data_IF_818952976071
#
_entry.id   IF_818952976071
#
_cell.length_a   1.000
_cell.length_b   1.000
_cell.length_c   1.000
_cell.angle_alpha   90.00
_cell.angle_beta   90.00
_cell.angle_gamma   90.00
#
_symmetry.space_group_name_H-M   'P 1'
#
loop_
_entity.id
_entity.type
_entity.pdbx_description
1 polymer ?
#
# COMPACT_ATOMS: atom_id res chain seq x y z
N UNK A 1 -20.33 -28.05 -22.59
CA UNK A 1 -20.37 -27.33 -21.47
C UNK A 1 -19.09 -26.79 -20.97
N UNK A 2 -18.40 -25.94 -21.36
CA UNK A 2 -17.04 -25.61 -20.57
C UNK A 2 -17.29 -24.51 -19.68
N UNK A 3 -17.01 -24.85 -18.21
CA UNK A 3 -17.60 -24.04 -17.48
C UNK A 3 -15.86 -23.53 -17.44
N UNK A 4 -16.39 -21.91 -17.85
CA UNK A 4 -14.69 -21.48 -17.01
C UNK A 4 -14.88 -20.87 -15.91
N UNK A 5 -13.39 -21.86 -15.31
CA UNK A 5 -13.37 -21.33 -13.65
C UNK A 5 -12.63 -19.44 -13.63
N UNK A 6 -13.17 -18.54 -13.12
CA UNK A 6 -12.18 -17.70 -13.25
C UNK A 6 -11.14 -17.91 -12.20
N UNK A 7 -9.72 -16.88 -11.97
CA UNK A 7 -9.34 -17.38 -11.16
C UNK A 7 -9.64 -17.29 -9.39
N UNK A 8 -9.23 -18.66 -8.87
CA UNK A 8 -10.18 -18.82 -7.35
C UNK A 8 -9.08 -18.17 -6.51
N UNK A 9 -10.21 -17.42 -5.96
CA UNK A 9 -9.46 -16.23 -4.29
C UNK A 9 -8.32 -17.07 -4.10
N UNK A 10 -7.28 -16.73 -3.65
CA UNK A 10 -6.55 -17.57 -2.98
C UNK A 10 -6.50 -17.98 -1.54
N UNK A 11 -7.80 -17.31 -1.33
CA UNK A 11 -8.32 -17.38 0.59
C UNK A 11 -10.12 -17.18 0.55
N UNK A 12 -10.46 -18.31 1.44
CA UNK A 12 -12.02 -18.00 1.85
C UNK A 12 -12.04 -16.26 1.74
N UNK A 13 -13.51 -15.49 1.56
CA UNK A 13 -13.92 -14.30 2.65
C UNK A 13 -13.97 -14.26 3.94
N UNK A 14 -12.21 -13.42 4.41
CA UNK A 14 -12.08 -13.17 5.78
C UNK A 14 -13.46 -12.68 6.71
N UNK A 15 -14.63 -12.91 6.74
CA UNK A 15 -15.66 -12.42 7.19
C UNK A 15 -15.51 -11.24 8.67
N UNK A 16 -14.46 -11.89 9.44
CA UNK A 16 -14.26 -10.78 10.27
C UNK A 16 -13.47 -9.53 10.12
N UNK A 17 -12.62 -9.28 8.34
CA UNK A 17 -12.71 -8.52 8.27
C UNK A 17 -13.15 -7.84 7.18
N UNK A 18 -14.16 -8.38 6.20
CA UNK A 18 -15.00 -7.98 5.34
C UNK A 18 -16.05 -9.06 4.87
N UNK A 19 -17.30 -8.36 4.81
CA UNK A 19 -18.46 -9.81 4.74
C UNK A 19 -18.59 -10.21 3.59
N UNK A 20 -18.44 -9.49 2.21
CA UNK A 20 -17.94 -9.44 0.89
C UNK A 20 -16.88 -9.52 0.03
N UNK A 21 -16.56 -10.10 -0.73
CA UNK A 21 -15.38 -10.55 -1.57
C UNK A 21 -15.05 -9.27 -2.16
N UNK A 22 -16.41 -8.45 -2.76
CA UNK A 22 -16.07 -7.13 -3.38
C UNK A 22 -15.64 -6.32 -2.36
N UNK A 23 -16.18 -5.90 -0.91
CA UNK A 23 -15.76 -4.93 -0.23
C UNK A 23 -13.94 -5.33 0.20
N UNK A 24 -13.52 -6.14 -0.17
CA UNK A 24 -11.86 -6.80 -0.03
C UNK A 24 -11.02 -5.35 -0.25
N UNK A 25 -11.65 -4.71 -1.27
CA UNK A 25 -10.39 -3.68 -1.87
C UNK A 25 -10.62 -2.66 -0.95
N UNK A 26 -11.91 -1.85 -0.93
CA UNK A 26 -12.44 -0.75 0.03
C UNK A 26 -11.92 -0.82 1.37
N UNK A 27 -11.78 -1.89 2.19
CA UNK A 27 -11.45 -2.17 3.67
C UNK A 27 -9.89 -1.96 3.69
N UNK A 28 -9.31 -3.06 2.54
CA UNK A 28 -7.76 -2.89 2.29
C UNK A 28 -7.18 -1.21 2.19
N UNK A 29 -7.92 -0.72 0.99
CA UNK A 29 -7.10 0.82 1.05
C UNK A 29 -7.61 1.76 2.36
N UNK A 30 -8.58 1.35 2.82
CA UNK A 30 -8.86 2.14 4.52
C UNK A 30 -7.54 1.37 5.23
N UNK A 31 -7.17 0.14 5.57
CA UNK A 31 -6.70 -0.05 6.61
C UNK A 31 -5.10 0.43 5.91
N UNK A 32 -4.85 0.63 4.96
CA UNK A 32 -3.69 0.95 4.21
C UNK A 32 -3.51 2.58 4.64
N UNK A 33 -4.73 3.26 4.19
CA UNK A 33 -4.44 5.20 4.90
C UNK A 33 -5.03 5.15 6.09
N UNK A 34 -5.29 4.54 6.85
CA UNK A 34 -4.88 4.58 8.39
C UNK A 34 -3.79 4.12 8.98
N UNK A 35 -3.14 3.23 8.78
CA UNK A 35 -1.60 2.51 8.80
C UNK A 35 -0.49 3.70 8.40
N UNK A 36 -0.78 4.34 6.99
CA UNK A 36 0.39 5.04 6.49
C UNK A 36 0.48 5.84 7.40
N UNK A 37 -0.07 7.32 7.56
CA UNK A 37 0.33 7.93 8.75
C UNK A 37 1.00 7.23 9.74
N UNK A 38 1.03 6.56 10.44
CA UNK A 38 2.07 5.92 11.08
C UNK A 38 3.25 5.63 10.46
N UNK A 39 3.63 5.06 9.42
CA UNK A 39 4.68 4.77 8.69
C UNK A 39 4.81 5.91 8.20
N UNK A 40 4.67 7.44 7.37
CA UNK A 40 5.22 8.35 7.17
C UNK A 40 5.86 9.17 8.81
N UNK A 41 5.12 9.15 9.82
CA UNK A 41 6.05 9.58 10.89
C UNK A 41 7.01 8.63 11.82
N UNK A 42 6.98 7.62 11.31
CA UNK A 42 7.96 6.94 11.30
C UNK A 42 9.56 6.91 10.59
N UNK A 43 9.00 7.14 9.42
CA UNK A 43 9.73 7.47 8.40
C UNK A 43 10.50 8.67 8.84
N UNK A 44 9.74 9.89 9.03
CA UNK A 44 9.70 11.36 8.92
C UNK A 44 10.77 11.76 10.07
N UNK A 45 10.59 10.50 11.52
CA UNK A 45 11.39 10.04 13.00
C UNK A 45 12.62 9.79 12.76
N UNK A 46 12.89 8.66 12.01
CA UNK A 46 13.76 7.60 11.95
C UNK A 46 14.66 8.57 10.60
N UNK A 47 14.19 9.21 9.55
CA UNK A 47 15.06 9.57 8.88
C UNK A 47 15.50 11.61 9.22
N UNK A 48 14.98 11.53 10.30
CA UNK A 48 15.30 13.20 10.85
C UNK A 48 14.35 13.98 10.04
N UNK A 49 13.85 13.87 8.80
CA UNK A 49 13.42 14.61 7.76
C UNK A 49 13.94 14.34 6.69
N UNK A 50 15.64 13.57 6.97
CA UNK A 50 16.69 13.91 5.96
C UNK A 50 15.91 12.94 4.60
N UNK A 51 14.92 11.71 4.55
CA UNK A 51 14.50 11.04 3.58
C UNK A 51 13.81 11.77 1.71
N UNK A 52 13.11 12.83 2.39
CA UNK A 52 12.80 13.95 0.99
C UNK A 52 14.41 14.30 0.39
N UNK A 53 15.62 14.67 1.77
CA UNK A 53 16.89 15.14 1.05
C UNK A 53 17.89 14.38 0.02
N UNK A 54 17.61 12.93 0.59
CA UNK A 54 18.24 12.04 0.04
C UNK A 54 17.69 11.59 -0.91
N UNK A 55 15.82 11.63 -1.19
CA UNK A 55 15.17 11.59 -2.27
C UNK A 55 15.39 12.69 -3.54
N UNK A 56 16.13 13.32 -3.08
CA UNK A 56 16.38 14.76 -3.77
C UNK A 56 17.54 14.94 -4.87
N UNK A 57 18.61 14.28 -3.76
CA UNK A 57 19.88 14.13 -4.12
C UNK A 57 20.07 12.69 -4.77
N UNK A 58 19.33 11.76 -4.65
CA UNK A 58 19.03 10.55 -5.51
C UNK A 58 18.37 11.24 -7.05
N UNK A 59 18.06 11.97 -7.17
CA UNK A 59 17.40 12.31 -8.66
C UNK A 59 18.40 13.01 -8.85
N UNK A 60 18.94 14.47 -8.56
CA UNK A 60 19.41 14.61 -9.02
C UNK A 60 21.12 14.06 -9.57
N UNK A 61 21.50 13.04 -8.53
CA UNK A 61 22.57 12.25 -9.10
C UNK A 61 22.20 11.73 -10.26
N UNK A 62 20.99 11.34 -10.79
CA UNK A 62 20.53 10.55 -11.47
C UNK A 62 20.66 11.67 -13.15
N UNK A 63 20.71 12.80 -12.87
CA UNK A 63 19.94 13.51 -13.90
C UNK A 63 18.40 13.73 -13.90
N UNK A 64 17.78 13.70 -12.90
CA UNK A 64 16.03 13.69 -13.55
C UNK A 64 15.99 14.98 -12.07
N UNK A 65 14.82 15.34 -12.30
CA UNK A 65 14.70 16.59 -11.95
C UNK A 65 13.82 16.08 -10.25
N UNK A 66 13.75 16.93 -9.18
CA UNK A 66 13.39 16.56 -7.99
C UNK A 66 11.48 15.99 -7.57
#
# INVERSE_FOLDING_TARGET
MTEQHGPLPPHQVLTEYYAEAAQRRTYIDQLFDRSARHYDWINGLMSFGSGCRYRRQALLRAGLKP
#
